data_IF_246703956125
#
_entry.id   IF_246703956125
#
_cell.length_a   1.000
_cell.length_b   1.000
_cell.length_c   1.000
_cell.angle_alpha   90.00
_cell.angle_beta   90.00
_cell.angle_gamma   90.00
#
_symmetry.space_group_name_H-M   'P 1'
#
loop_
_entity.id
_entity.type
_entity.pdbx_description
1 polymer ?
#
# COMPACT_ATOMS: atom_id res chain seq x y z
N UNK A 1 -7.67 -1.84 9.20
CA UNK A 1 -6.93 -0.68 8.30
C UNK A 1 -5.65 -0.33 8.95
N UNK A 2 -4.78 0.50 8.22
CA UNK A 2 -3.59 0.92 8.65
C UNK A 2 -3.15 2.83 8.12
N UNK A 3 -3.51 3.07 8.94
CA UNK A 3 -3.51 4.63 9.17
C UNK A 3 -2.18 5.63 9.33
N UNK A 4 -1.51 6.09 8.77
CA UNK A 4 -0.62 7.42 9.36
C UNK A 4 -0.81 8.66 9.25
N UNK A 5 0.31 9.73 9.71
CA UNK A 5 0.50 11.21 9.66
C UNK A 5 1.62 11.61 9.41
N UNK A 6 2.30 10.77 8.14
CA UNK A 6 3.16 11.28 7.21
C UNK A 6 3.11 12.16 5.94
N UNK A 7 3.64 12.25 5.22
CA UNK A 7 3.71 13.16 3.89
C UNK A 7 2.65 12.83 2.94
N UNK A 8 2.17 11.94 3.31
CA UNK A 8 1.13 11.02 2.06
C UNK A 8 1.78 9.90 0.97
N UNK A 9 1.69 9.41 -0.21
CA UNK A 9 2.00 9.48 -1.29
C UNK A 9 1.32 10.59 -2.48
N UNK A 10 2.20 10.71 -3.46
CA UNK A 10 1.66 11.57 -5.08
C UNK A 10 0.23 10.68 -5.43
N UNK A 11 -0.43 10.86 -6.00
CA UNK A 11 -1.31 10.04 -6.83
C UNK A 11 -0.04 9.28 -8.09
N UNK A 12 0.18 9.66 -8.82
CA UNK A 12 1.43 9.25 -9.73
C UNK A 12 1.64 7.70 -9.06
N UNK A 13 2.39 8.15 -8.00
CA UNK A 13 3.08 6.99 -7.26
C UNK A 13 1.83 6.00 -6.87
N UNK A 14 0.91 6.06 -6.59
CA UNK A 14 -0.44 5.27 -5.91
C UNK A 14 -0.43 3.87 -6.79
N UNK A 15 -0.13 4.32 -8.05
CA UNK A 15 -0.27 3.17 -9.15
C UNK A 15 1.13 2.44 -9.60
N UNK A 16 2.03 2.98 -9.18
CA UNK A 16 3.05 2.01 -8.85
C UNK A 16 3.67 1.77 -7.26
N UNK A 17 3.36 1.61 -6.81
CA UNK A 17 3.89 1.67 -5.36
C UNK A 17 3.51 0.00 -4.79
N UNK A 18 2.78 -0.67 -5.22
CA UNK A 18 2.70 -2.35 -5.61
C UNK A 18 3.50 -3.00 -6.47
N UNK A 19 4.05 -2.10 -7.27
CA UNK A 19 5.45 -2.58 -8.27
C UNK A 19 6.76 -3.26 -7.32
N UNK A 20 6.86 -4.71 -7.82
CA UNK A 20 8.11 -4.77 -7.22
C UNK A 20 9.43 -3.85 -7.53
N UNK A 21 10.08 -3.58 -6.34
CA UNK A 21 11.56 -2.80 -6.50
C UNK A 21 10.87 -1.38 -6.88
N UNK A 22 9.49 -1.09 -6.57
CA UNK A 22 9.40 0.55 -6.96
C UNK A 22 9.60 0.99 -4.90
N UNK A 23 10.50 2.20 -5.14
CA UNK A 23 10.96 2.60 -3.68
C UNK A 23 11.02 4.15 -3.84
N UNK A 24 10.38 5.21 -2.78
CA UNK A 24 11.26 6.35 -2.77
C UNK A 24 12.30 7.19 -2.16
N UNK A 25 12.55 5.43 -1.04
CA UNK A 25 13.71 5.67 -0.34
C UNK A 25 14.99 5.20 -0.49
N UNK A 26 16.20 6.22 -0.77
CA UNK A 26 17.35 5.88 -1.07
C UNK A 26 18.24 4.47 -0.96
N UNK A 27 17.82 3.68 -0.36
CA UNK A 27 18.26 2.77 0.19
C UNK A 27 16.76 1.58 0.72
N UNK A 28 15.56 1.34 -0.43
CA UNK A 28 15.07 0.72 0.34
C UNK A 28 15.28 -0.04 -0.60
N UNK A 29 14.55 -1.28 -0.52
CA UNK A 29 14.92 -2.98 -1.51
C UNK A 29 12.96 -2.41 -2.40
N UNK A 30 12.18 -1.74 -1.85
CA UNK A 30 10.81 -1.47 -2.97
C UNK A 30 9.78 -2.96 -2.99
N UNK A 31 10.03 -3.99 -1.87
CA UNK A 31 9.48 -5.36 -1.94
C UNK A 31 8.37 -5.54 -1.16
N UNK A 32 8.14 -4.86 0.33
CA UNK A 32 7.31 -5.14 1.02
C UNK A 32 5.65 -4.91 0.67
N UNK A 33 4.99 -4.16 -0.21
CA UNK A 33 3.81 -3.81 -0.79
C UNK A 33 3.72 -4.49 -1.95
N UNK A 34 4.45 -5.34 -2.48
CA UNK A 34 4.56 -6.17 -3.62
C UNK A 34 4.38 -7.37 -2.97
N UNK A 35 4.87 -7.67 -2.01
CA UNK A 35 4.89 -8.76 -0.79
C UNK A 35 2.96 -9.01 0.12
N UNK A 36 2.76 -7.68 0.61
CA UNK A 36 1.42 -8.25 0.80
C UNK A 36 0.22 -7.80 -0.12
N UNK A 37 0.43 -7.17 -1.08
CA UNK A 37 -0.23 -7.33 -2.07
C UNK A 37 -0.49 -8.64 -2.67
N UNK A 38 0.60 -9.24 -3.02
CA UNK A 38 0.51 -11.13 -3.31
C UNK A 38 -0.17 -11.81 -2.23
N UNK A 39 0.12 -11.52 -1.20
CA UNK A 39 -0.57 -12.36 0.02
C UNK A 39 -1.83 -12.21 0.33
N UNK A 40 -2.64 -10.74 0.14
CA UNK A 40 -4.12 -10.42 -0.02
C UNK A 40 -4.79 -10.82 -0.66
N UNK A 41 -3.71 -10.55 -2.14
CA UNK A 41 -4.83 -11.09 -3.41
C UNK A 41 -4.70 -12.68 -3.23
N UNK A 42 -3.71 -13.91 -3.02
CA UNK A 42 -3.83 -15.11 -2.82
C UNK A 42 -5.17 -15.58 -1.48
N UNK A 43 -5.32 -14.47 -0.39
CA UNK A 43 -6.57 -14.79 0.48
C UNK A 43 -8.11 -14.37 -0.22
N UNK A 44 -7.69 -13.83 -1.87
CA UNK A 44 -9.11 -13.64 -2.61
C UNK A 44 -9.50 -12.41 -2.08
N UNK A 45 -8.58 -11.35 -1.27
CA UNK A 45 -8.94 -10.22 -0.57
C UNK A 45 -8.52 -8.72 -1.28
N UNK A 46 -8.81 -7.82 -0.81
CA UNK A 46 -8.50 -6.43 -1.89
C UNK A 46 -7.79 -5.59 -1.02
N UNK A 47 -6.76 -5.21 -1.73
CA UNK A 47 -5.78 -4.12 -1.12
C UNK A 47 -5.80 -2.90 -1.85
N UNK A 48 -6.46 -1.82 -0.31
CA UNK A 48 -6.75 -0.13 -1.00
C UNK A 48 -5.33 0.95 -0.22
N UNK A 49 -5.36 1.45 -0.91
CA UNK A 49 -4.80 2.83 -0.54
C UNK A 49 -5.50 4.40 -0.86
N UNK A 50 -5.43 5.03 -0.12
CA UNK A 50 -5.70 6.85 -0.15
C UNK A 50 -5.27 7.42 0.64
N UNK A 51 -5.39 8.58 0.58
CA UNK A 51 -4.75 9.58 1.55
C UNK A 51 -6.12 9.92 2.03
N UNK A 52 -5.64 10.55 3.45
CA UNK A 52 -6.56 10.69 5.07
C UNK A 52 -6.23 12.19 5.16
N UNK A 53 -7.46 12.47 6.19
CA UNK A 53 -7.78 13.97 6.34
C UNK A 53 -6.87 14.19 6.93
N UNK A 54 -5.54 13.96 7.30
CA UNK A 54 -4.41 14.08 7.89
C UNK A 54 -3.78 14.78 7.12
N UNK A 55 -3.61 14.36 5.30
CA UNK A 55 -2.03 14.52 4.61
C UNK A 55 -1.52 13.05 5.08
N UNK A 56 -1.77 12.25 5.90
CA UNK A 56 -1.40 11.45 5.38
C UNK A 56 -1.85 9.96 5.06
N UNK A 57 -1.14 8.84 4.95
CA UNK A 57 -1.75 7.43 4.10
C UNK A 57 -2.51 6.37 4.62
N UNK A 58 -3.88 6.01 4.69
CA UNK A 58 -4.41 4.92 4.91
C UNK A 58 -4.48 3.91 3.79
N UNK A 59 -3.42 2.88 4.31
CA UNK A 59 -3.65 1.70 3.86
C UNK A 59 -4.85 0.65 4.27
N UNK A 60 -5.60 -0.39 3.20
CA UNK A 60 -6.89 -0.89 4.08
C UNK A 60 -6.87 -2.08 3.13
N UNK A 61 -7.31 -3.32 3.97
CA UNK A 61 -7.74 -4.04 3.00
C UNK A 61 -8.96 -5.27 3.84
N UNK A 62 -9.83 -5.91 2.82
CA UNK A 62 -10.55 -6.85 3.09
C UNK A 62 -10.40 -8.01 2.90
N UNK A 63 -10.87 -9.36 3.44
CA UNK A 63 -10.82 -10.28 3.26
C UNK A 63 -12.28 -11.29 3.09
N UNK A 64 -12.62 -11.88 2.15
CA UNK A 64 -13.73 -12.66 2.32
C UNK A 64 -14.11 -13.36 3.70
N UNK A 65 -15.14 -13.26 4.60
CA UNK A 65 -15.56 -13.99 5.39
C UNK A 65 -16.23 -15.50 4.96
N UNK A 66 -15.57 -16.55 5.11
CA UNK A 66 -16.20 -17.24 5.17
C UNK A 66 -17.40 -17.75 5.58
#
# INVERSE_FOLDING_TARGET
SVHDSGPGIDEEERQQIFEPFFTTKPEGMGMGLAIIRSIIDSHNGELTVRSNQKGGTTFQFNLPNT
#
